data_IF_693260781121
#
_entry.id   IF_693260781121
#
_cell.length_a   1.000
_cell.length_b   1.000
_cell.length_c   1.000
_cell.angle_alpha   90.00
_cell.angle_beta   90.00
_cell.angle_gamma   90.00
#
_symmetry.space_group_name_H-M   'P 1'
#
loop_
_entity.id
_entity.type
_entity.pdbx_description
1 polymer ?
#
# COMPACT_ATOMS: atom_id res chain seq x y z
N UNK A 1 -7.42 0.65 7.32
CA UNK A 1 -6.54 0.55 8.78
C UNK A 1 -7.07 -0.79 9.94
N UNK A 2 -7.83 -1.44 9.60
CA UNK A 2 -8.44 -2.23 10.91
C UNK A 2 -7.31 -3.57 9.80
N UNK A 3 -7.08 -3.70 8.85
CA UNK A 3 -5.97 -4.73 8.60
C UNK A 3 -4.50 -4.56 9.09
N UNK A 4 -4.32 -3.25 8.95
CA UNK A 4 -2.75 -3.20 9.43
C UNK A 4 -3.05 -3.30 10.62
N UNK A 5 -3.81 -2.81 11.74
CA UNK A 5 -3.36 -2.78 13.18
C UNK A 5 -3.52 -4.67 13.20
N UNK A 6 -4.37 -5.39 12.39
CA UNK A 6 -4.26 -6.91 12.54
C UNK A 6 -2.68 -7.38 12.32
N UNK A 7 -2.15 -6.47 11.46
CA UNK A 7 -1.22 -7.50 10.75
C UNK A 7 0.04 -7.09 11.96
N UNK A 8 -0.40 -6.36 12.49
CA UNK A 8 0.85 -6.08 13.99
C UNK A 8 1.32 -6.97 14.75
N UNK A 9 0.04 -7.55 15.04
CA UNK A 9 0.03 -9.04 15.65
C UNK A 9 1.11 -9.90 15.30
N UNK A 10 2.04 -10.54 16.55
CA UNK A 10 3.03 -11.52 16.07
C UNK A 10 2.28 -12.48 15.26
N UNK A 11 2.54 -12.87 14.25
CA UNK A 11 2.03 -14.58 13.44
C UNK A 11 1.76 -15.76 14.91
N UNK A 12 2.85 -15.84 15.87
CA UNK A 12 2.62 -16.82 16.56
C UNK A 12 1.27 -16.40 17.45
N UNK A 13 1.05 -15.28 17.93
CA UNK A 13 0.22 -14.89 19.00
C UNK A 13 -1.25 -14.63 18.48
N UNK A 14 -1.57 -15.05 16.91
CA UNK A 14 -2.56 -14.90 16.10
C UNK A 14 -3.33 -16.12 16.26
N UNK A 15 -4.91 -15.88 16.99
CA UNK A 15 -5.54 -16.32 17.26
C UNK A 15 -6.61 -17.08 15.96
N UNK A 16 -7.63 -17.98 15.84
CA UNK A 16 -7.88 -18.24 14.91
C UNK A 16 -9.32 -17.57 14.07
N UNK A 17 -9.62 -16.63 14.98
CA UNK A 17 -10.65 -15.39 15.13
C UNK A 17 -10.14 -14.24 14.13
N UNK A 18 -8.35 -14.62 14.79
CA UNK A 18 -7.64 -12.91 13.93
C UNK A 18 -7.28 -13.43 12.55
N UNK A 19 -6.74 -14.67 12.54
CA UNK A 19 -6.37 -15.31 11.05
C UNK A 19 -7.74 -15.09 9.87
N UNK A 20 -8.62 -15.63 10.58
CA UNK A 20 -9.87 -15.68 9.85
C UNK A 20 -10.31 -14.15 9.41
N UNK A 21 -10.27 -13.37 10.39
CA UNK A 21 -10.61 -11.83 9.91
C UNK A 21 -9.66 -11.67 8.99
N UNK A 22 -8.38 -11.50 9.00
CA UNK A 22 -7.02 -10.85 8.41
C UNK A 22 -7.12 -11.47 6.43
N UNK A 23 -7.56 -12.85 6.52
CA UNK A 23 -7.61 -13.61 5.36
C UNK A 23 -8.94 -13.07 4.77
N UNK A 24 -10.10 -12.91 5.30
CA UNK A 24 -11.04 -11.93 4.74
C UNK A 24 -11.15 -10.72 4.46
N UNK A 25 -10.42 -9.94 4.87
CA UNK A 25 -10.28 -8.59 4.81
C UNK A 25 -9.02 -8.69 3.44
N UNK A 26 -7.86 -9.42 3.36
CA UNK A 26 -7.49 -9.81 2.44
C UNK A 26 -8.02 -9.78 0.85
N UNK A 27 -8.77 -10.63 1.12
CA UNK A 27 -9.60 -11.51 -0.09
C UNK A 27 -10.30 -10.39 -0.23
N UNK A 28 -10.98 -9.47 0.46
CA UNK A 28 -12.15 -8.35 0.17
C UNK A 28 -10.91 -7.00 -0.66
N UNK A 29 -9.86 -7.44 -0.43
CA UNK A 29 -8.54 -5.79 -1.33
C UNK A 29 -8.44 -6.94 -2.96
N UNK A 30 -8.15 -7.75 -2.46
CA UNK A 30 -7.63 -8.71 -3.75
C UNK A 30 -9.01 -8.91 -5.10
N UNK A 31 -9.65 -8.74 -4.20
CA UNK A 31 -11.34 -9.08 -5.24
C UNK A 31 -11.17 -7.47 -6.31
N UNK A 32 -11.51 -6.53 -5.62
CA UNK A 32 -10.73 -4.89 -5.76
C UNK A 32 -9.48 -4.60 -6.68
N UNK A 33 -9.11 -5.52 -7.30
CA UNK A 33 -7.42 -5.10 -7.35
C UNK A 33 -6.89 -4.34 -6.41
N UNK A 34 -7.00 -3.95 -5.29
CA UNK A 34 -6.70 -3.10 -4.14
C UNK A 34 -7.40 -1.87 -4.71
N UNK A 35 -7.53 -1.39 -5.71
CA UNK A 35 -7.94 0.22 -5.59
C UNK A 35 -9.02 0.28 -7.12
N UNK A 36 -9.14 -1.32 -7.44
CA UNK A 36 -10.75 -1.34 -8.46
C UNK A 36 -11.96 -1.81 -7.65
N UNK A 37 -13.35 -0.98 -8.71
CA UNK A 37 -14.21 -1.89 -8.39
C UNK A 37 -14.59 -2.81 -8.71
N UNK A 38 -15.30 -3.98 -7.45
CA UNK A 38 -14.79 -5.69 -7.72
C UNK A 38 -16.03 -5.70 -8.88
N UNK A 39 -17.11 -5.18 -8.94
CA UNK A 39 -17.89 -5.67 -10.14
C UNK A 39 -17.88 -4.81 -11.59
N UNK A 40 -16.85 -3.90 -11.72
CA UNK A 40 -15.79 -3.62 -12.94
C UNK A 40 -14.56 -2.78 -12.74
N UNK A 41 -13.49 -3.82 -13.01
CA UNK A 41 -11.86 -4.16 -13.07
C UNK A 41 -11.69 -2.33 -13.81
N UNK A 42 -12.40 -2.08 -14.79
CA UNK A 42 -11.91 -1.13 -15.57
C UNK A 42 -12.12 -0.25 -14.77
N UNK A 43 -12.88 0.37 -13.77
CA UNK A 43 -13.25 1.29 -13.02
C UNK A 43 -12.30 1.54 -11.03
N UNK A 44 -11.53 2.18 -11.62
CA UNK A 44 -11.00 2.96 -10.12
C UNK A 44 -11.78 3.38 -9.39
N UNK A 45 -12.13 2.71 -8.03
CA UNK A 45 -12.74 3.18 -6.90
C UNK A 45 -12.45 4.49 -5.80
N UNK A 46 -10.91 4.32 -5.68
CA UNK A 46 -10.89 6.01 -5.01
C UNK A 46 -9.73 6.51 -5.85
N UNK A 47 -9.69 7.28 -6.61
CA UNK A 47 -9.08 7.76 -7.11
C UNK A 47 -7.52 8.44 -6.64
N UNK A 48 -7.99 8.81 -5.55
CA UNK A 48 -7.03 9.07 -4.37
C UNK A 48 -5.95 8.20 -3.79
N UNK A 49 -6.60 6.84 -4.19
CA UNK A 49 -5.34 5.54 -3.46
C UNK A 49 -4.34 5.55 -4.67
N UNK A 50 -4.00 6.30 -5.59
CA UNK A 50 -3.06 6.19 -6.50
C UNK A 50 -2.04 7.25 -6.11
N UNK A 51 -2.23 8.06 -5.44
CA UNK A 51 -1.43 9.28 -4.82
C UNK A 51 -0.60 8.85 -3.69
N UNK A 52 0.95 8.65 -3.77
CA UNK A 52 1.51 8.05 -3.05
C UNK A 52 1.70 8.88 -1.55
N UNK A 53 1.56 8.90 -0.26
CA UNK A 53 1.14 9.87 0.62
C UNK A 53 2.87 9.15 1.54
N UNK A 54 3.02 10.10 2.38
CA UNK A 54 3.86 10.38 3.65
C UNK A 54 3.63 11.67 4.36
N UNK A 55 3.46 10.92 6.06
CA UNK A 55 3.14 9.86 6.47
C UNK A 55 1.50 9.67 6.43
N UNK A 56 1.34 8.52 6.43
CA UNK A 56 0.22 8.29 6.49
C UNK A 56 -0.96 8.09 7.66
N UNK A 57 -2.10 9.32 7.63
CA UNK A 57 -2.73 9.34 8.83
C UNK A 57 -3.88 8.53 8.82
N UNK A 58 -5.55 9.00 8.67
CA UNK A 58 -6.82 8.01 8.18
C UNK A 58 -6.99 7.71 6.91
N UNK A 59 -6.24 8.08 5.94
CA UNK A 59 -6.28 8.09 4.45
C UNK A 59 -5.43 6.41 4.13
N UNK A 60 -5.14 6.60 2.89
CA UNK A 60 -4.12 5.39 2.49
C UNK A 60 -4.20 5.27 1.06
N UNK A 61 -3.11 4.48 0.62
CA UNK A 61 -2.88 4.62 -0.65
C UNK A 61 -2.60 3.09 -0.84
N UNK A 62 -2.00 2.79 -2.62
CA UNK A 62 -1.90 1.75 -2.88
C UNK A 62 -0.48 1.16 -2.21
N UNK A 63 0.31 1.70 -2.12
CA UNK A 63 1.79 1.47 -1.48
C UNK A 63 1.55 1.16 0.36
N UNK A 64 0.37 1.58 0.66
CA UNK A 64 0.50 1.10 2.01
C UNK A 64 -0.52 -0.29 2.37
N UNK A 65 -0.92 -0.58 1.24
CA UNK A 65 -1.73 -1.79 1.25
C UNK A 65 -1.15 -3.08 0.55
N UNK A 66 -0.28 -2.51 -0.42
CA UNK A 66 0.54 -3.43 -1.13
C UNK A 66 1.97 -3.88 0.22
N UNK A 67 2.06 -3.05 0.84
CA UNK A 67 3.50 -3.55 2.32
C UNK A 67 2.55 -4.19 2.81
N UNK A 68 1.04 -4.13 3.71
CA UNK A 68 0.56 -4.78 4.62
C UNK A 68 0.39 -6.36 3.98
N UNK A 69 0.16 -6.41 2.18
CA UNK A 69 -0.47 -7.52 1.80
C UNK A 69 0.94 -8.54 1.86
N UNK A 70 1.98 -7.81 1.44
CA UNK A 70 3.43 -8.36 1.57
C UNK A 70 3.71 -8.93 2.58
N UNK A 71 3.84 -8.06 3.58
CA UNK A 71 4.41 -8.26 4.90
C UNK A 71 3.45 -9.28 5.29
N UNK A 72 2.35 -9.82 4.91
CA UNK A 72 1.34 -10.79 5.52
C UNK A 72 1.68 -12.35 5.05
N UNK A 73 2.66 -12.18 3.67
CA UNK A 73 3.25 -13.10 2.86
C UNK A 73 2.47 -13.39 1.66
N UNK A 74 1.17 -12.37 1.37
CA UNK A 74 0.52 -12.54 0.19
C UNK A 74 1.63 -11.78 -1.02
N UNK A 75 0.83 -12.50 -2.36
CA UNK A 75 2.20 -12.58 -3.53
C UNK A 75 0.90 -12.87 -4.74
N UNK A 76 -0.30 -12.67 -4.68
CA UNK A 76 -1.62 -12.85 -5.50
C UNK A 76 -1.22 -11.84 -6.97
N UNK A 77 -1.67 -12.68 -7.70
CA UNK A 77 -1.94 -12.04 -9.53
C UNK A 77 -2.50 -10.80 -9.64
N UNK A 78 -3.43 -10.88 -8.62
CA UNK A 78 -4.55 -9.77 -8.47
C UNK A 78 -4.19 -8.51 -8.23
N UNK A 79 -2.73 -8.38 -7.55
CA UNK A 79 -2.39 -6.89 -6.60
C UNK A 79 -1.14 -6.72 -8.38
N UNK A 80 -1.15 -7.09 -9.31
CA UNK A 80 -0.31 -6.82 -10.80
C UNK A 80 -0.88 -5.55 -10.98
N UNK A 81 -1.78 -5.09 -11.22
CA UNK A 81 -2.05 -3.71 -11.74
C UNK A 81 -1.38 -2.96 -10.62
N UNK A 82 -1.45 -2.63 -9.22
CA UNK A 82 -1.10 -1.90 -8.13
C UNK A 82 0.60 -1.89 -8.31
N UNK A 83 1.20 -2.86 -8.55
CA UNK A 83 2.61 -3.40 -8.50
C UNK A 83 3.07 -2.74 -9.98
N UNK A 84 2.19 -2.81 -10.93
CA UNK A 84 3.18 -2.22 -12.50
C UNK A 84 2.33 -0.42 -12.06
N UNK A 85 1.43 -0.03 -11.24
CA UNK A 85 0.98 1.75 -11.15
C UNK A 85 2.54 1.86 -10.18
N UNK A 86 3.07 1.04 -9.11
CA UNK A 86 3.90 1.53 -8.52
C UNK A 86 5.16 1.68 -9.37
N UNK A 87 5.77 0.68 -10.06
CA UNK A 87 6.73 0.55 -10.98
C UNK A 87 6.80 1.74 -11.59
N UNK A 88 5.37 2.32 -12.63
CA UNK A 88 5.90 3.40 -13.34
C UNK A 88 5.50 4.87 -12.90
N UNK A 89 5.75 4.73 -11.34
CA UNK A 89 5.44 6.23 -10.75
C UNK A 89 7.40 6.53 -10.26
N UNK A 90 7.78 5.22 -10.69
CA UNK A 90 9.93 5.28 -9.95
C UNK A 90 10.11 6.43 -11.31
N UNK A 91 11.12 6.99 -10.04
CA UNK A 91 11.65 8.45 -11.51
C UNK A 91 13.24 7.17 -11.87
N UNK A 92 13.90 7.86 -13.15
CA UNK A 92 14.98 7.66 -14.00
C UNK A 92 16.38 6.94 -12.66
N UNK A 93 15.96 7.74 -11.19
CA UNK A 93 16.85 7.21 -10.41
C UNK A 93 16.71 6.11 -9.42
N UNK A 94 15.37 5.95 -9.92
CA UNK A 94 15.05 4.83 -8.91
C UNK A 94 14.53 5.14 -7.60
N UNK A 95 13.46 6.29 -8.00
CA UNK A 95 13.00 7.09 -6.57
C UNK A 95 11.69 7.05 -6.88
N UNK A 96 10.60 7.42 -5.70
CA UNK A 96 9.37 7.79 -5.79
C UNK A 96 9.17 9.18 -5.15
N UNK A 97 8.19 10.16 -5.80
CA UNK A 97 8.17 11.60 -5.22
C UNK A 97 6.65 11.23 -3.98
N UNK A 98 7.00 12.08 -3.35
CA UNK A 98 5.43 12.74 -2.36
C UNK A 98 4.15 13.26 -3.16
N UNK A 99 3.69 12.39 -3.70
CA UNK A 99 2.38 13.35 -4.37
C UNK A 99 1.48 13.71 -3.65
N UNK A 100 1.27 13.19 -2.27
CA UNK A 100 0.33 13.89 -1.32
C UNK A 100 0.98 14.04 0.17
N UNK A 101 0.13 15.03 0.46
CA UNK A 101 1.01 15.24 2.28
C UNK A 101 0.05 15.45 2.83
N UNK A 102 0.12 15.68 4.53
CA UNK A 102 -0.40 16.86 5.20
C UNK A 102 0.10 17.76 6.01
N UNK A 103 1.49 18.39 5.21
CA UNK A 103 2.00 19.15 5.78
C UNK A 103 1.23 20.48 6.50
N UNK A 104 0.23 20.86 6.16
CA UNK A 104 -0.54 21.93 6.78
C UNK A 104 -1.36 21.85 7.78
N UNK A 105 -0.62 20.47 8.40
CA UNK A 105 -1.52 20.47 9.51
C UNK A 105 -0.63 19.72 10.70
N UNK A 106 0.46 19.93 10.47
CA UNK A 106 1.90 19.66 11.02
C UNK A 106 2.52 20.47 11.37
N UNK A 107 3.31 20.53 12.52
CA UNK A 107 4.01 21.25 13.31
C UNK A 107 5.28 21.75 12.12
N UNK A 108 5.66 21.04 11.62
CA UNK A 108 7.10 20.71 10.64
C UNK A 108 6.62 20.63 9.38
N UNK A 109 7.08 20.44 8.22
CA UNK A 109 7.44 20.25 7.42
C UNK A 109 7.96 18.50 7.15
N UNK A 110 7.84 17.28 7.00
CA UNK A 110 8.23 16.15 7.15
C UNK A 110 9.45 16.06 5.66
N UNK A 111 8.36 16.26 4.54
CA UNK A 111 9.12 16.13 2.68
C UNK A 111 8.72 16.99 2.05
N UNK A 112 9.14 17.38 0.94
CA UNK A 112 8.43 18.45 0.14
C UNK A 112 7.17 17.85 -1.08
N UNK A 113 5.95 17.91 -1.34
CA UNK A 113 5.24 17.53 -2.13
C UNK A 113 5.78 17.59 -3.48
N UNK A 114 5.79 16.68 -4.39
CA UNK A 114 6.15 16.53 -5.75
C UNK A 114 7.97 16.14 -5.55
N UNK A 115 8.54 15.77 -4.75
CA UNK A 115 10.05 15.84 -4.48
C UNK A 115 10.28 14.39 -4.43
N UNK A 116 11.19 13.45 -4.34
CA UNK A 116 11.33 12.60 -4.06
C UNK A 116 11.30 12.23 -2.49
N UNK A 117 10.61 11.11 -2.14
CA UNK A 117 10.64 11.23 -0.97
C UNK A 117 11.37 9.85 -0.87
N UNK A 118 11.98 9.99 0.23
CA UNK A 118 13.05 8.76 1.15
C UNK A 118 12.19 7.57 1.41
N UNK A 119 11.26 7.97 2.40
CA UNK A 119 10.03 7.07 3.22
C UNK A 119 8.94 6.25 1.98
N UNK A 120 8.51 7.11 1.08
CA UNK A 120 8.01 6.35 -0.37
C UNK A 120 8.82 5.31 -0.70
N UNK A 121 9.97 5.90 -0.92
CA UNK A 121 11.17 4.85 -1.91
C UNK A 121 11.48 3.72 -1.34
N UNK A 122 12.06 3.86 -0.11
CA UNK A 122 12.26 2.62 0.91
C UNK A 122 11.29 1.62 1.05
N UNK A 123 9.73 2.12 1.43
CA UNK A 123 8.28 1.03 1.64
C UNK A 123 8.36 0.63 0.26
N UNK A 124 8.61 1.35 -1.06
CA UNK A 124 8.63 0.58 -2.21
C UNK A 124 9.44 0.19 -3.06
N UNK A 125 10.45 0.14 -2.69
CA UNK A 125 11.81 -1.37 -2.70
C UNK A 125 11.39 -1.99 -1.88
N UNK A 126 11.00 -2.00 -0.48
CA UNK A 126 10.99 -3.42 0.27
C UNK A 126 9.29 -4.21 -0.56
N UNK A 127 8.33 -3.78 -0.62
CA UNK A 127 7.44 -4.24 -1.56
C UNK A 127 7.64 -4.97 -2.10
N UNK A 128 8.43 -4.30 -3.16
CA UNK A 128 8.92 -5.01 -5.12
C UNK A 128 9.94 -5.97 -4.47
N UNK A 129 10.91 -6.03 -3.66
CA UNK A 129 11.99 -6.86 -3.34
C UNK A 129 11.07 -8.25 -2.54
N UNK A 130 10.33 -8.49 -1.62
CA UNK A 130 9.23 -9.29 -1.38
C UNK A 130 8.42 -9.75 -2.34
N UNK A 131 7.88 -8.82 -3.13
CA UNK A 131 6.72 -9.39 -3.96
C UNK A 131 7.70 -10.31 -4.92
N UNK A 132 9.25 -9.56 -5.25
CA UNK A 132 9.58 -10.48 -6.73
C UNK A 132 10.58 -11.73 -6.32
N UNK A 133 10.51 -11.81 -5.04
CA UNK A 133 11.31 -12.80 -4.29
C UNK A 133 10.40 -14.15 -4.27
N UNK A 134 9.45 -14.05 -4.08
CA UNK A 134 8.63 -14.97 -4.44
C UNK A 134 7.65 -15.57 -5.44
#
# INVERSE_FOLDING_TARGET
KSLKALAEIPENKRNSEVKDTIKKAVEYLLIHHIYKQSHNLEKISLPSWLQLSFPHMYQTDILEILDILTRLGYTDYRMNDAIDILISKQDDQGRWNLERTFNDRFLTKIERKGKPSKWITLNAIKVLKIYYSN
#
